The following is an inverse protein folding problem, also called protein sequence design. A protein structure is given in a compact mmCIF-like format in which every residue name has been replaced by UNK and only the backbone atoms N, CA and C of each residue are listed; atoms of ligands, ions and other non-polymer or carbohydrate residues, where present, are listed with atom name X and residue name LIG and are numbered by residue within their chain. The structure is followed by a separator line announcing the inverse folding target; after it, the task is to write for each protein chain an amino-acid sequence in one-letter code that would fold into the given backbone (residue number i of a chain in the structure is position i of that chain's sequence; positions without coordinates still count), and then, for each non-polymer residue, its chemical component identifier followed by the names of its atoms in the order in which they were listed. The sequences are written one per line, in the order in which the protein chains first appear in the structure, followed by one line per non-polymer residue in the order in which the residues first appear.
data_IF_113216212215
#
_entry.id   IF_113216212215
#
_cell.length_a   1.000
_cell.length_b   1.000
_cell.length_c   1.000
_cell.angle_alpha   90.00
_cell.angle_beta   90.00
_cell.angle_gamma   90.00
#
_symmetry.space_group_name_H-M   'P 1'
#
loop_
_entity.id
_entity.type
_entity.pdbx_description
1 polymer ?
#
# COMPACT_ATOMS: atom_id res chain seq x y z
N UNK A 1 17.49 -65.83 -7.73
CA UNK A 1 17.85 -64.78 -8.03
C UNK A 1 19.41 -64.22 -6.88
N UNK A 2 19.84 -63.91 -7.23
CA UNK A 2 21.42 -63.52 -6.21
C UNK A 2 20.85 -62.53 -5.43
N UNK A 3 21.82 -62.04 -4.40
CA UNK A 3 21.39 -61.38 -2.92
C UNK A 3 21.88 -60.02 -3.72
N UNK A 4 23.01 -60.02 -4.86
CA UNK A 4 23.17 -58.59 -5.25
C UNK A 4 22.30 -58.07 -5.89
N UNK A 5 20.97 -58.85 -6.90
CA UNK A 5 20.49 -58.62 -8.24
C UNK A 5 19.14 -58.22 -6.93
N UNK A 6 18.77 -58.47 -5.87
CA UNK A 6 17.67 -58.19 -5.36
C UNK A 6 18.13 -56.76 -4.61
N UNK A 7 19.53 -57.11 -3.78
CA UNK A 7 19.74 -55.40 -3.35
C UNK A 7 19.58 -54.21 -4.21
N UNK A 8 20.50 -54.45 -5.69
CA UNK A 8 20.30 -53.46 -6.31
C UNK A 8 18.93 -52.86 -6.43
N UNK A 9 18.08 -53.79 -7.43
CA UNK A 9 16.64 -53.82 -7.32
C UNK A 9 15.65 -52.65 -5.83
N UNK A 10 15.97 -53.13 -4.86
CA UNK A 10 15.32 -52.33 -3.97
C UNK A 10 15.99 -50.95 -3.82
N UNK A 11 16.99 -50.90 -4.02
CA UNK A 11 17.99 -49.54 -4.20
C UNK A 11 17.21 -48.84 -5.33
N UNK A 12 17.09 -49.38 -6.36
CA UNK A 12 16.86 -48.85 -7.55
C UNK A 12 15.41 -48.09 -7.34
N UNK A 13 14.87 -48.71 -6.75
CA UNK A 13 13.03 -48.88 -6.53
C UNK A 13 13.18 -47.70 -5.92
N UNK A 14 13.71 -47.17 -4.32
CA UNK A 14 13.75 -46.46 -3.60
C UNK A 14 14.37 -44.69 -4.34
N UNK A 15 15.57 -45.09 -5.12
CA UNK A 15 15.99 -43.92 -5.89
C UNK A 15 14.65 -43.36 -6.79
N UNK A 16 14.14 -44.37 -7.42
CA UNK A 16 12.44 -43.96 -8.08
C UNK A 16 11.85 -43.43 -7.36
N UNK A 17 11.41 -43.81 -5.96
CA UNK A 17 10.61 -43.49 -5.20
C UNK A 17 10.55 -41.81 -4.50
N UNK A 18 11.82 -41.65 -4.27
CA UNK A 18 12.73 -40.30 -4.04
C UNK A 18 12.34 -39.50 -5.07
N UNK A 19 12.90 -39.90 -6.18
CA UNK A 19 12.72 -39.00 -7.99
C UNK A 19 11.35 -38.74 -7.70
N UNK A 20 10.46 -39.69 -7.45
CA UNK A 20 8.93 -39.56 -7.41
C UNK A 20 8.94 -38.01 -7.02
N UNK A 21 8.75 -37.93 -5.43
CA UNK A 21 8.86 -37.02 -4.66
C UNK A 21 9.37 -35.62 -4.91
N UNK A 22 10.32 -36.03 -5.09
CA UNK A 22 11.22 -34.22 -5.76
C UNK A 22 10.59 -33.97 -7.06
N UNK A 23 9.75 -34.43 -8.03
CA UNK A 23 9.28 -34.03 -8.90
C UNK A 23 7.68 -33.48 -8.50
N UNK A 24 7.07 -33.78 -7.58
CA UNK A 24 6.09 -33.38 -6.89
C UNK A 24 6.49 -32.08 -5.85
N UNK A 25 7.60 -32.20 -5.44
CA UNK A 25 7.82 -30.93 -4.64
C UNK A 25 8.38 -29.55 -5.63
N UNK A 26 8.82 -30.21 -7.03
CA UNK A 26 9.25 -29.49 -7.83
C UNK A 26 7.85 -28.18 -8.43
N UNK A 27 6.83 -29.01 -8.78
CA UNK A 27 5.57 -28.96 -9.39
C UNK A 27 4.99 -28.11 -8.58
N UNK A 28 4.83 -28.42 -7.49
CA UNK A 28 4.22 -27.68 -5.84
C UNK A 28 5.20 -26.07 -5.57
N UNK A 29 6.57 -26.09 -5.96
CA UNK A 29 7.11 -25.00 -6.02
C UNK A 29 7.25 -23.76 -6.89
N UNK A 30 6.66 -24.89 -8.23
CA UNK A 30 6.67 -23.79 -9.54
C UNK A 30 5.36 -23.37 -9.45
N UNK A 31 4.45 -24.21 -8.95
CA UNK A 31 3.02 -23.21 -8.30
C UNK A 31 2.82 -22.48 -7.59
N UNK A 32 3.59 -22.76 -6.71
CA UNK A 32 3.35 -21.54 -5.59
C UNK A 32 4.10 -20.73 -6.13
N UNK A 33 4.91 -20.50 -7.20
CA UNK A 33 6.11 -18.94 -7.52
C UNK A 33 5.06 -18.56 -8.27
N UNK A 34 4.49 -19.31 -9.13
CA UNK A 34 3.16 -18.80 -10.31
C UNK A 34 1.97 -17.84 -9.37
N UNK A 35 1.58 -18.60 -8.22
CA UNK A 35 0.59 -18.21 -7.30
C UNK A 35 0.99 -16.62 -6.74
N UNK A 36 2.24 -16.99 -6.52
CA UNK A 36 3.14 -15.24 -5.74
C UNK A 36 3.29 -14.42 -6.64
N UNK A 37 3.47 -14.86 -7.92
CA UNK A 37 3.94 -14.12 -9.23
C UNK A 37 2.94 -12.96 -9.25
N UNK A 38 1.14 -13.83 -9.45
CA UNK A 38 0.50 -13.25 -9.86
C UNK A 38 -0.23 -12.75 -8.62
N UNK A 39 0.03 -12.43 -7.20
CA UNK A 39 -0.47 -12.10 -6.10
C UNK A 39 0.52 -10.85 -6.14
N UNK A 40 1.83 -10.56 -6.49
CA UNK A 40 2.37 -9.38 -6.89
C UNK A 40 2.20 -8.69 -7.59
N UNK A 41 1.39 -8.97 -8.77
CA UNK A 41 1.32 -8.24 -9.74
C UNK A 41 -0.46 -7.79 -9.81
N UNK A 42 -1.09 -8.44 -8.85
CA UNK A 42 -2.12 -7.94 -8.23
C UNK A 42 -2.16 -6.97 -7.77
N UNK A 43 -1.18 -6.79 -6.59
CA UNK A 43 -0.77 -5.84 -5.62
C UNK A 43 -0.03 -4.42 -6.38
N UNK A 44 0.56 -4.77 -7.16
CA UNK A 44 0.88 -3.39 -8.16
C UNK A 44 -0.15 -2.51 -8.63
N UNK A 45 -1.12 -3.57 -9.76
CA UNK A 45 -2.09 -2.98 -10.04
C UNK A 45 -2.63 -2.12 -8.82
N UNK A 46 -3.27 -2.52 -7.54
CA UNK A 46 -4.05 -1.55 -7.05
C UNK A 46 -3.03 -0.75 -6.36
N UNK A 47 -1.78 -0.45 -6.13
CA UNK A 47 -1.08 0.32 -5.78
C UNK A 47 -1.31 1.32 -6.96
N UNK A 48 -1.01 0.99 -8.16
CA UNK A 48 -1.30 1.92 -9.41
C UNK A 48 -2.55 2.84 -9.21
N UNK A 49 -3.82 1.97 -9.11
CA UNK A 49 -5.06 2.56 -9.31
C UNK A 49 -5.20 3.42 -8.01
N UNK A 50 -4.28 2.99 -6.64
CA UNK A 50 -4.42 4.11 -5.28
C UNK A 50 -3.80 5.55 -5.77
N UNK A 51 -2.66 5.12 -6.32
CA UNK A 51 -1.69 6.51 -7.03
C UNK A 51 -2.38 7.06 -8.08
N UNK A 52 -2.81 7.09 -9.06
CA UNK A 52 -3.80 7.76 -9.76
C UNK A 52 -4.86 8.54 -8.86
N UNK A 53 -5.86 7.57 -8.14
CA UNK A 53 -6.72 7.98 -7.42
C UNK A 53 -6.33 9.32 -6.28
N UNK A 54 -5.08 9.27 -5.84
CA UNK A 54 -4.47 10.12 -5.05
C UNK A 54 -4.33 11.15 -6.02
N UNK A 55 -3.69 10.96 -6.97
CA UNK A 55 -3.84 12.44 -7.44
C UNK A 55 -4.76 13.04 -8.00
N UNK A 56 -5.97 12.46 -8.60
CA UNK A 56 -7.11 12.95 -8.56
C UNK A 56 -7.72 13.90 -7.76
N UNK A 57 -6.98 13.71 -7.04
CA UNK A 57 -7.97 13.92 -5.54
C UNK A 57 -6.75 15.20 -5.21
N UNK A 58 -5.64 15.48 -5.32
CA UNK A 58 -4.66 16.28 -5.21
C UNK A 58 -5.50 17.54 -6.17
N UNK A 59 -5.38 17.22 -7.87
CA UNK A 59 -5.79 17.60 -8.87
C UNK A 59 -7.35 18.40 -8.43
N UNK A 60 -8.11 18.12 -8.15
CA UNK A 60 -9.33 18.40 -7.72
C UNK A 60 -9.04 19.14 -5.85
N UNK A 61 -8.38 19.19 -5.13
CA UNK A 61 -8.14 20.15 -4.46
C UNK A 61 -7.12 21.15 -4.89
N UNK A 62 -6.68 21.47 -5.82
CA UNK A 62 -5.78 22.39 -6.30
C UNK A 62 -6.70 23.42 -7.03
N UNK A 63 -8.06 22.47 -7.88
CA UNK A 63 -8.57 23.48 -8.35
C UNK A 63 -9.10 24.30 -7.25
N UNK A 64 -10.10 23.64 -6.34
CA UNK A 64 -10.66 24.02 -5.78
C UNK A 64 -10.02 25.59 -4.86
N UNK A 65 -8.72 25.04 -4.57
CA UNK A 65 -7.90 26.36 -4.03
C UNK A 65 -7.57 27.66 -4.83
N UNK A 66 -7.84 27.00 -6.35
CA UNK A 66 -7.49 28.56 -6.99
C UNK A 66 -8.95 28.99 -7.22
N UNK A 67 -10.16 28.32 -7.21
CA UNK A 67 -11.52 29.38 -7.37
C UNK A 67 -11.66 29.90 -6.12
N UNK A 68 -11.05 29.67 -4.74
CA UNK A 68 -10.64 30.49 -3.31
C UNK A 68 -10.11 31.46 -3.70
N UNK A 69 -8.69 31.02 -4.04
CA UNK A 69 -7.79 32.36 -4.10
C UNK A 69 -7.92 33.39 -4.85
N UNK A 70 -9.06 32.87 -6.04
CA UNK A 70 -9.77 34.13 -7.11
C UNK A 70 -10.67 35.00 -6.06
N UNK A 71 -11.60 34.26 -5.40
CA UNK A 71 -12.48 35.22 -4.70
C UNK A 71 -11.83 35.92 -3.16
N UNK A 72 -10.74 35.71 -3.12
CA UNK A 72 -9.78 36.38 -1.92
C UNK A 72 -8.90 37.15 -2.38
N UNK A 73 -9.24 37.22 -3.86
CA UNK A 73 -7.82 38.10 -4.58
C UNK A 73 -6.40 37.46 -4.63
N UNK A 74 -6.29 37.05 -4.20
CA UNK A 74 -5.16 36.37 -4.23
C UNK A 74 -4.66 34.76 -3.46
N UNK A 75 -3.65 33.76 -3.37
CA UNK A 75 -3.35 33.01 -2.60
C UNK A 75 -2.86 33.50 -1.52
N UNK A 76 -2.00 34.31 -0.83
CA UNK A 76 -2.12 35.54 -0.33
C UNK A 76 -2.76 35.37 0.90
N UNK A 77 -4.27 35.94 0.20
CA UNK A 77 -5.10 36.18 1.13
C UNK A 77 -6.11 35.33 1.01
N UNK A 78 -5.77 33.98 1.10
CA UNK A 78 -6.47 32.94 1.16
C UNK A 78 -6.44 32.03 2.46
N UNK A 79 -7.32 32.33 3.38
CA UNK A 79 -7.27 31.39 4.95
C UNK A 79 -6.61 30.23 5.07
N UNK A 80 -6.92 29.38 3.65
CA UNK A 80 -7.16 27.67 3.72
C UNK A 80 -5.61 27.18 3.11
N UNK A 81 -4.35 28.62 2.83
CA UNK A 81 -3.46 28.30 2.55
C UNK A 81 -2.97 28.96 3.67
N UNK A 82 -3.24 30.00 4.75
CA UNK A 82 -2.35 30.05 6.21
C UNK A 82 -1.76 28.78 6.88
N UNK A 83 -0.62 28.67 6.70
CA UNK A 83 -0.07 27.97 7.53
C UNK A 83 -0.49 27.15 9.11
N UNK A 84 -0.56 26.30 9.37
CA UNK A 84 -1.42 25.62 10.87
C UNK A 84 0.26 26.04 11.61
N UNK A 85 -0.44 26.36 13.19
CA UNK A 85 0.34 26.01 14.51
C UNK A 85 0.81 24.75 14.62
N UNK A 86 0.20 23.78 13.97
CA UNK A 86 0.40 22.32 14.21
C UNK A 86 2.15 22.07 14.27
N UNK A 87 2.60 21.21 14.94
CA UNK A 87 3.87 20.99 14.74
C UNK A 87 3.97 20.36 13.67
N UNK A 88 3.34 18.91 13.32
CA UNK A 88 3.18 18.46 11.67
C UNK A 88 3.31 18.80 10.56
N UNK A 89 4.02 18.15 9.82
CA UNK A 89 4.22 18.12 8.16
C UNK A 89 3.60 17.01 7.28
N UNK A 90 3.54 17.72 6.20
CA UNK A 90 2.91 16.47 5.13
C UNK A 90 3.73 15.56 5.04
N UNK A 91 3.35 14.70 4.97
CA UNK A 91 4.15 13.22 5.09
C UNK A 91 4.76 12.64 3.50
N UNK A 92 3.64 12.66 2.59
CA UNK A 92 4.28 12.25 1.12
C UNK A 92 3.16 13.60 0.32
N UNK A 93 3.36 13.35 -0.76
CA UNK A 93 3.11 14.48 -2.12
C UNK A 93 4.32 15.29 -2.86
N UNK A 94 3.81 16.49 -3.40
CA UNK A 94 4.22 17.48 -3.87
C UNK A 94 4.71 18.49 -2.92
N UNK A 95 4.01 18.48 -1.79
CA UNK A 95 4.04 19.20 -0.59
C UNK A 95 4.66 18.76 1.06
N UNK A 96 5.25 17.58 0.50
CA UNK A 96 6.32 16.86 1.34
C UNK A 96 6.96 17.72 2.29
N UNK A 97 6.99 17.52 3.74
CA UNK A 97 8.04 18.12 4.43
C UNK A 97 7.71 19.49 4.79
N UNK A 98 6.54 20.08 3.65
CA UNK A 98 5.76 21.34 4.48
C UNK A 98 4.96 21.21 5.28
N UNK A 99 4.97 22.60 6.17
CA UNK A 99 4.05 22.70 7.60
C UNK A 99 2.30 22.39 6.85
N UNK A 100 1.98 21.88 8.10
CA UNK A 100 0.21 21.97 7.54
C UNK A 100 -0.09 22.86 7.20
N UNK A 101 -0.96 22.93 6.14
CA UNK A 101 -1.70 24.38 6.25
C UNK A 101 -3.34 24.51 6.53
N UNK A 102 -3.88 25.40 7.46
CA UNK A 102 -5.32 25.13 7.83
C UNK A 102 -6.44 24.70 6.93
N UNK A 103 -6.19 24.14 5.99
CA UNK A 103 -7.15 23.22 4.67
C UNK A 103 -6.88 22.17 5.48
N UNK A 104 -5.47 21.42 5.43
CA UNK A 104 -5.22 19.92 6.21
C UNK A 104 -5.42 19.39 6.98
N UNK A 105 -5.58 20.44 8.03
CA UNK A 105 -6.13 20.29 9.84
C UNK A 105 -7.47 20.29 9.48
N UNK A 106 -8.23 21.39 8.68
CA UNK A 106 -9.47 20.45 8.61
C UNK A 106 -10.26 19.29 8.06
N UNK A 107 -9.67 19.18 6.82
CA UNK A 107 -9.34 17.70 6.42
C UNK A 107 -9.10 16.46 7.12
N UNK A 108 -8.42 16.48 8.31
CA UNK A 108 -7.89 15.62 8.93
C UNK A 108 -9.16 15.45 9.93
N UNK A 109 -9.70 16.60 10.47
CA UNK A 109 -10.49 16.52 11.91
C UNK A 109 -11.50 16.19 10.65
N UNK A 110 -12.00 16.24 9.45
CA UNK A 110 -13.08 15.65 9.49
C UNK A 110 -13.17 14.43 8.87
N UNK A 111 -12.25 13.33 8.35
CA UNK A 111 -11.83 12.25 8.31
C UNK A 111 -11.64 11.46 9.94
N UNK A 112 -11.15 12.28 10.78
CA UNK A 112 -11.07 11.67 12.31
C UNK A 112 -12.77 11.23 12.52
N UNK A 113 -13.29 12.41 12.63
CA UNK A 113 -14.58 12.37 12.97
C UNK A 113 -15.61 11.60 11.91
N UNK A 114 -15.22 10.88 10.94
CA UNK A 114 -15.89 9.97 9.55
C UNK A 114 -15.60 8.85 10.50
N UNK A 115 -14.36 8.84 10.52
CA UNK A 115 -13.60 7.28 11.12
C UNK A 115 -14.12 6.75 12.70
N UNK A 116 -14.55 7.98 13.58
CA UNK A 116 -15.77 7.67 14.88
C UNK A 116 -16.60 7.41 14.45
N UNK A 117 -17.08 7.60 13.05
CA UNK A 117 -18.92 7.12 12.91
C UNK A 117 -19.67 6.60 12.25
N UNK A 118 -18.48 6.39 11.07
CA UNK A 118 -18.67 5.53 9.97
C UNK A 118 -17.76 4.04 10.41
N UNK A 119 -16.47 4.59 10.74
CA UNK A 119 -15.82 3.29 10.49
C UNK A 119 -14.72 3.31 11.80
N UNK A 120 -14.81 2.64 12.47
CA UNK A 120 -14.81 2.55 14.29
C UNK A 120 -13.48 1.58 13.91
N UNK A 121 -13.23 0.66 13.01
CA UNK A 121 -11.93 -0.10 13.06
C UNK A 121 -10.66 1.09 12.63
N UNK A 122 -11.02 2.28 12.03
CA UNK A 122 -9.90 3.33 11.79
C UNK A 122 -9.87 4.71 12.83
N UNK A 123 -10.33 4.25 13.83
CA UNK A 123 -10.35 5.31 15.39
C UNK A 123 -9.26 5.87 15.74
N UNK A 124 -8.26 5.27 15.08
CA UNK A 124 -6.79 5.21 15.79
C UNK A 124 -5.97 5.25 14.21
N UNK A 125 -6.51 5.90 13.05
CA UNK A 125 -5.91 5.91 11.43
C UNK A 125 -4.98 7.20 11.39
N UNK A 126 -4.56 8.14 12.21
CA UNK A 126 -3.85 9.21 12.45
C UNK A 126 -2.67 8.65 12.97
N UNK A 127 -2.87 7.96 13.97
CA UNK A 127 -1.30 7.61 14.74
C UNK A 127 -1.20 5.76 13.69
N UNK A 128 -2.03 5.19 12.95
CA UNK A 128 -1.77 4.97 11.74
C UNK A 128 -0.80 5.65 10.63
N UNK A 129 -1.30 6.61 10.00
CA UNK A 129 -0.80 7.43 9.29
C UNK A 129 0.28 8.11 9.99
N UNK A 130 0.61 8.25 11.08
CA UNK A 130 2.31 9.03 11.23
C UNK A 130 3.17 7.85 11.57
N UNK A 131 2.72 6.62 12.37
CA UNK A 131 3.60 5.41 12.66
C UNK A 131 4.02 4.88 11.47
N UNK A 132 3.12 4.85 10.71
CA UNK A 132 3.53 3.43 9.55
C UNK A 132 3.92 4.36 8.20
N UNK A 133 5.20 4.21 7.86
CA UNK A 133 5.75 4.24 6.46
C UNK A 133 3.93 3.95 5.19
N UNK A 134 3.09 3.86 5.48
CA UNK A 134 2.21 3.47 4.24
C UNK A 134 2.08 3.77 2.75
N UNK A 135 3.47 4.69 2.95
CA UNK A 135 3.86 5.14 1.41
C UNK A 135 5.47 5.12 1.65
N UNK A 136 5.84 3.87 1.73
CA UNK A 136 7.52 3.73 1.44
C UNK A 136 6.75 2.72 -0.08
#
# INVERSE_FOLDING_TARGET
MSFASAYNMARARALSESIGEWKVLCANLEATNANLAAEVEEKKYKIDVWRAHYAGIEAERDYLLRLIDEKCGGADKNPARALADEEYRIPNGPRKGEKLQKRDVVYLKRIADLGKSKMPQFKNWWKLVCDWKIFD
#
